data_IF_267027442384
#
_entry.id   IF_267027442384
#
_cell.length_a   1.000
_cell.length_b   1.000
_cell.length_c   1.000
_cell.angle_alpha   90.00
_cell.angle_beta   90.00
_cell.angle_gamma   90.00
#
_symmetry.space_group_name_H-M   'P 1'
#
loop_
_entity.id
_entity.type
_entity.pdbx_description
1 polymer ?
#
# COMPACT_ATOMS: atom_id res chain seq x y z
N UNK A 1 11.01 -37.89 17.06
CA UNK A 1 12.49 -37.92 16.26
C UNK A 1 12.17 -36.09 16.51
N UNK A 2 13.01 -35.78 17.86
CA UNK A 2 13.05 -34.10 18.24
C UNK A 2 14.52 -33.29 17.49
N UNK A 3 14.27 -32.81 16.86
CA UNK A 3 15.72 -32.28 15.90
C UNK A 3 16.12 -31.13 17.15
N UNK A 4 17.05 -30.83 17.55
CA UNK A 4 17.96 -29.79 18.65
C UNK A 4 18.47 -28.74 17.78
N UNK A 5 18.22 -27.61 18.35
CA UNK A 5 18.87 -26.25 17.75
C UNK A 5 20.09 -26.32 18.14
N UNK A 6 20.56 -26.10 17.55
CA UNK A 6 22.41 -26.07 17.55
C UNK A 6 22.75 -24.67 17.97
N UNK A 7 22.92 -24.67 19.63
CA UNK A 7 23.51 -23.42 19.97
C UNK A 7 25.19 -23.24 19.43
N UNK A 8 25.24 -22.43 19.29
CA UNK A 8 26.43 -21.74 18.53
C UNK A 8 27.47 -20.82 19.42
N UNK A 9 28.62 -21.11 20.32
CA UNK A 9 29.97 -21.54 21.11
C UNK A 9 29.97 -19.73 20.83
N UNK A 10 30.11 -18.95 21.76
CA UNK A 10 31.14 -17.91 21.66
C UNK A 10 32.66 -17.63 21.75
N UNK A 11 33.27 -16.80 21.10
CA UNK A 11 35.11 -17.62 21.11
C UNK A 11 35.67 -17.40 22.46
N UNK A 12 36.27 -17.99 22.41
CA UNK A 12 37.30 -17.90 23.94
C UNK A 12 38.01 -16.52 24.36
N UNK A 13 37.65 -16.03 25.82
CA UNK A 13 38.62 -14.85 26.37
C UNK A 13 40.30 -15.17 26.15
N UNK A 14 40.85 -14.17 25.42
CA UNK A 14 42.81 -14.36 25.76
C UNK A 14 42.47 -13.73 27.42
N UNK A 15 43.27 -14.67 28.36
CA UNK A 15 43.97 -14.77 29.36
C UNK A 15 45.51 -14.22 29.40
N UNK A 16 45.58 -12.93 29.91
CA UNK A 16 46.93 -12.79 30.18
C UNK A 16 47.84 -12.27 29.23
N UNK A 17 49.52 -11.54 29.52
CA UNK A 17 49.07 -10.50 30.73
C UNK A 17 50.11 -9.37 30.45
N UNK A 18 50.14 -8.23 31.11
CA UNK A 18 50.61 -7.05 31.52
C UNK A 18 51.89 -7.07 30.84
N UNK A 19 51.34 -5.26 30.76
CA UNK A 19 52.43 -3.92 30.94
C UNK A 19 51.85 -2.73 30.99
N UNK A 20 51.77 -2.00 32.09
CA UNK A 20 51.51 -0.70 32.38
C UNK A 20 50.89 0.60 31.14
N UNK A 21 50.63 1.52 31.33
CA UNK A 21 50.60 2.30 32.47
C UNK A 21 49.24 3.24 32.29
N UNK A 22 48.62 3.73 33.55
CA UNK A 22 47.59 4.30 34.47
C UNK A 22 47.70 5.97 33.04
N UNK A 23 45.61 5.80 32.76
CA UNK A 23 45.34 7.77 32.44
C UNK A 23 43.90 7.33 32.38
N UNK A 24 43.16 8.08 33.61
CA UNK A 24 42.66 9.32 33.85
C UNK A 24 41.32 9.53 33.17
N UNK A 25 40.80 9.64 33.80
CA UNK A 25 39.18 10.11 33.60
C UNK A 25 39.24 11.50 32.64
N UNK A 26 38.24 11.06 31.89
CA UNK A 26 38.39 12.62 30.91
C UNK A 26 36.41 13.08 31.29
N UNK A 27 36.26 14.00 31.44
CA UNK A 27 35.02 14.61 31.56
C UNK A 27 33.97 15.12 30.39
N UNK A 28 32.79 15.01 30.39
CA UNK A 28 31.57 15.05 28.99
C UNK A 28 31.20 16.45 29.36
N UNK A 29 31.97 17.77 28.77
CA UNK A 29 31.68 19.00 28.83
C UNK A 29 32.40 19.76 28.03
N UNK A 30 33.06 19.47 27.13
CA UNK A 30 33.36 20.39 25.53
C UNK A 30 33.23 20.10 24.37
N UNK A 31 31.93 19.90 23.56
CA UNK A 31 31.88 19.86 22.63
C UNK A 31 30.08 20.68 22.13
N UNK A 32 30.33 21.46 22.97
CA UNK A 32 29.00 22.40 22.66
C UNK A 32 28.85 23.77 22.37
N UNK A 33 30.33 24.26 21.72
CA UNK A 33 30.59 25.25 20.84
C UNK A 33 31.99 25.37 19.59
N UNK A 34 31.40 24.56 19.07
CA UNK A 34 32.21 24.57 18.09
C UNK A 34 31.65 24.35 16.48
N UNK A 35 30.62 23.88 16.69
CA UNK A 35 29.70 23.78 15.02
C UNK A 35 29.16 24.89 14.05
N UNK A 36 29.20 26.22 15.01
CA UNK A 36 28.67 26.90 14.60
C UNK A 36 28.56 27.80 13.37
N UNK A 37 29.53 28.03 12.38
CA UNK A 37 30.20 28.93 12.40
C UNK A 37 30.66 28.55 10.93
N UNK A 38 30.68 27.21 10.11
CA UNK A 38 31.25 27.04 8.45
C UNK A 38 29.93 26.70 7.76
N UNK A 39 28.93 26.26 8.04
CA UNK A 39 27.73 26.33 7.14
C UNK A 39 26.89 27.74 6.36
N UNK A 40 27.63 28.78 6.38
CA UNK A 40 27.05 29.77 6.44
C UNK A 40 27.22 30.71 5.01
N UNK A 41 28.10 30.23 4.02
CA UNK A 41 28.83 30.21 2.88
C UNK A 41 28.76 29.67 1.43
N UNK A 42 28.08 28.35 1.80
CA UNK A 42 27.67 27.36 0.39
C UNK A 42 26.56 27.05 0.21
N UNK A 43 25.12 28.22 0.50
CA UNK A 43 24.18 27.46 -0.10
C UNK A 43 23.12 28.81 -1.09
N UNK A 44 24.14 29.49 -1.71
CA UNK A 44 23.99 30.34 -2.72
C UNK A 44 24.13 29.95 -4.30
N UNK A 45 24.70 29.05 -4.55
CA UNK A 45 24.91 28.66 -5.78
C UNK A 45 24.92 27.42 -5.93
N UNK A 46 23.25 27.00 -6.59
CA UNK A 46 22.30 25.24 -6.63
C UNK A 46 21.48 25.58 -7.30
N UNK A 47 20.73 27.10 -7.73
CA UNK A 47 19.31 26.94 -8.91
C UNK A 47 20.35 26.45 -10.02
N UNK A 48 19.42 25.45 -11.15
CA UNK A 48 19.68 25.02 -12.51
C UNK A 48 19.92 23.51 -12.60
N UNK A 49 19.87 22.64 -11.88
CA UNK A 49 18.81 21.45 -12.87
C UNK A 49 18.15 20.48 -11.92
N UNK A 50 16.76 21.02 -11.97
CA UNK A 50 15.90 20.59 -12.02
C UNK A 50 14.75 20.98 -13.01
N UNK A 51 15.30 20.11 -14.49
CA UNK A 51 14.50 20.05 -15.32
C UNK A 51 13.54 18.74 -14.81
N UNK A 52 12.24 18.79 -14.80
CA UNK A 52 11.52 17.98 -14.19
C UNK A 52 11.42 17.33 -15.63
N UNK A 53 11.88 16.11 -15.64
CA UNK A 53 11.08 15.31 -16.93
C UNK A 53 10.14 14.80 -16.15
N UNK A 54 8.91 15.47 -16.95
CA UNK A 54 7.50 14.78 -17.22
C UNK A 54 7.28 13.57 -17.85
N UNK A 55 7.18 12.45 -17.06
CA UNK A 55 7.08 11.27 -18.34
C UNK A 55 5.64 11.53 -18.97
N UNK A 56 6.52 11.52 -20.30
CA UNK A 56 5.08 11.95 -21.41
C UNK A 56 4.62 10.36 -21.76
N UNK A 57 4.02 9.59 -20.63
CA UNK A 57 3.19 8.28 -21.16
C UNK A 57 1.62 8.81 -21.43
N UNK A 58 1.49 9.49 -23.00
CA UNK A 58 0.25 10.21 -23.21
C UNK A 58 -0.75 9.06 -22.71
N UNK A 59 -1.78 9.99 -21.75
CA UNK A 59 -3.03 9.57 -21.92
C UNK A 59 -3.52 11.04 -21.75
N UNK A 60 -4.09 10.71 -23.00
CA UNK A 60 -4.98 12.28 -23.06
C UNK A 60 -5.96 12.93 -21.72
N UNK A 61 -6.07 13.88 -21.23
CA UNK A 61 -7.01 14.10 -20.19
C UNK A 61 -7.76 14.74 -20.74
N UNK A 62 -8.90 14.03 -20.28
CA UNK A 62 -10.64 13.62 -20.37
C UNK A 62 -10.89 15.00 -19.89
N UNK A 63 -10.62 15.35 -18.47
CA UNK A 63 -11.01 16.49 -17.54
C UNK A 63 -9.81 16.40 -16.74
N UNK A 64 -9.76 17.75 -16.06
CA UNK A 64 -9.17 18.71 -15.06
C UNK A 64 -9.34 19.02 -13.73
N UNK A 65 -9.45 18.45 -13.05
CA UNK A 65 -10.17 19.06 -11.64
C UNK A 65 -9.36 19.51 -10.57
N UNK A 66 -9.14 20.73 -10.34
CA UNK A 66 -7.89 21.38 -9.77
C UNK A 66 -6.45 21.14 -9.54
N UNK A 67 -6.37 20.86 -10.78
CA UNK A 67 -4.92 20.27 -11.03
C UNK A 67 -4.65 19.04 -11.47
N UNK A 68 -5.83 17.59 -10.74
CA UNK A 68 -6.06 16.40 -10.99
C UNK A 68 -6.47 16.39 -12.14
N UNK A 69 -5.70 15.23 -12.70
CA UNK A 69 -5.90 14.78 -14.38
C UNK A 69 -6.96 13.28 -14.06
N UNK A 70 -7.74 13.40 -15.24
CA UNK A 70 -8.89 12.13 -15.28
C UNK A 70 -8.31 11.84 -16.56
N UNK A 71 -7.01 11.18 -17.18
CA UNK A 71 -6.93 10.49 -18.08
C UNK A 71 -7.86 9.53 -19.19
N UNK A 72 -7.54 9.14 -20.29
CA UNK A 72 -8.27 8.35 -21.09
C UNK A 72 -8.05 7.01 -20.69
N UNK A 73 -6.99 6.51 -20.10
CA UNK A 73 -6.59 5.30 -19.78
C UNK A 73 -7.32 5.14 -17.92
N UNK A 74 -7.49 5.72 -17.13
CA UNK A 74 -8.34 5.75 -16.32
C UNK A 74 -9.37 5.71 -16.27
N UNK A 75 -10.32 6.66 -17.43
CA UNK A 75 -11.32 6.56 -17.60
C UNK A 75 -11.73 5.39 -18.25
N UNK A 76 -11.12 4.81 -19.00
CA UNK A 76 -11.44 3.22 -19.68
C UNK A 76 -11.06 1.88 -18.26
N UNK A 77 -10.28 2.19 -17.25
CA UNK A 77 -10.13 1.11 -16.58
C UNK A 77 -11.76 1.34 -15.72
N UNK A 78 -11.80 2.80 -15.57
CA UNK A 78 -13.10 2.36 -14.62
C UNK A 78 -14.38 1.76 -15.46
N UNK A 79 -14.65 2.30 -16.63
CA UNK A 79 -15.40 1.93 -17.48
C UNK A 79 -15.99 0.83 -17.62
N UNK A 80 -14.21 0.08 -17.85
CA UNK A 80 -14.47 -1.80 -17.44
C UNK A 80 -15.47 -2.08 -16.36
N UNK A 81 -14.77 -1.38 -15.26
CA UNK A 81 -15.23 -2.16 -13.91
C UNK A 81 -16.67 -1.99 -13.49
N UNK A 82 -17.28 -1.23 -14.74
CA UNK A 82 -19.29 -1.04 -14.36
C UNK A 82 -19.60 -2.06 -14.23
N UNK A 83 -20.00 -3.10 -13.38
CA UNK A 83 -20.85 -4.15 -13.59
C UNK A 83 -22.41 -3.75 -14.55
N UNK A 84 -22.52 -5.13 -15.23
CA UNK A 84 -23.80 -5.09 -16.69
C UNK A 84 -24.93 -4.51 -16.15
N UNK A 85 -25.41 -4.40 -14.55
CA UNK A 85 -26.61 -4.10 -14.17
C UNK A 85 -26.45 -2.84 -14.14
N UNK A 86 -25.67 -2.57 -13.98
CA UNK A 86 -25.38 -0.42 -13.77
C UNK A 86 -25.14 0.38 -14.97
N UNK A 87 -24.60 -0.30 -16.15
CA UNK A 87 -24.08 -0.35 -17.41
C UNK A 87 -25.48 0.46 -18.10
N UNK A 88 -26.84 -0.27 -17.45
CA UNK A 88 -27.72 0.50 -18.37
C UNK A 88 -27.92 1.90 -17.77
N UNK A 89 -27.78 2.58 -16.97
CA UNK A 89 -27.69 3.93 -16.47
C UNK A 89 -27.12 4.99 -17.29
N UNK A 90 -25.73 4.14 -18.12
CA UNK A 90 -25.00 4.71 -19.21
C UNK A 90 -25.13 4.10 -19.97
N UNK A 91 -26.62 4.09 -20.45
CA UNK A 91 -27.17 3.66 -22.12
C UNK A 91 -27.42 4.56 -22.93
N UNK A 92 -27.05 4.40 -24.36
CA UNK A 92 -27.23 5.43 -25.64
C UNK A 92 -26.10 6.11 -25.49
N UNK A 93 -25.57 6.78 -26.91
CA UNK A 93 -24.82 7.75 -27.23
C UNK A 93 -23.76 8.65 -26.49
N UNK A 94 -24.46 8.91 -25.18
CA UNK A 94 -23.94 9.44 -24.28
C UNK A 94 -23.76 9.26 -23.14
N UNK A 95 -24.00 7.93 -23.03
CA UNK A 95 -23.42 7.18 -21.94
C UNK A 95 -21.98 7.29 -21.33
N UNK A 96 -21.08 7.83 -22.37
CA UNK A 96 -19.88 7.50 -21.72
C UNK A 96 -19.68 9.56 -21.15
N UNK A 97 -20.36 10.01 -21.78
CA UNK A 97 -19.99 11.50 -21.12
C UNK A 97 -20.75 11.66 -19.78
N UNK A 98 -21.95 11.25 -19.66
CA UNK A 98 -22.28 10.97 -17.90
C UNK A 98 -21.71 10.57 -17.58
N UNK A 99 -21.05 9.19 -17.86
CA UNK A 99 -20.01 8.41 -17.09
C UNK A 99 -18.93 9.49 -16.43
N UNK A 100 -18.24 10.33 -17.37
CA UNK A 100 -17.35 11.11 -17.08
C UNK A 100 -17.58 12.31 -16.35
N UNK A 101 -18.78 13.00 -16.46
CA UNK A 101 -19.43 14.34 -15.63
C UNK A 101 -19.76 13.68 -13.97
N UNK A 102 -19.99 11.90 -13.97
CA UNK A 102 -19.99 11.28 -12.70
C UNK A 102 -18.63 11.49 -12.10
N UNK A 103 -17.09 11.25 -12.75
CA UNK A 103 -16.08 11.04 -12.30
C UNK A 103 -15.65 12.17 -11.93
N UNK A 104 -16.28 13.20 -12.41
CA UNK A 104 -15.85 14.50 -12.01
C UNK A 104 -16.38 15.12 -10.64
N UNK A 105 -17.45 14.50 -10.93
CA UNK A 105 -18.32 14.71 -9.29
C UNK A 105 -18.07 14.23 -7.95
N UNK A 106 -17.54 12.91 -8.24
CA UNK A 106 -16.98 12.20 -7.88
C UNK A 106 -15.65 12.58 -6.75
N UNK A 107 -15.02 12.69 -7.66
CA UNK A 107 -13.27 13.64 -7.72
C UNK A 107 -13.42 14.91 -6.41
N UNK A 108 -14.45 15.66 -7.68
CA UNK A 108 -15.28 17.09 -6.59
C UNK A 108 -15.09 16.79 -4.93
N UNK A 109 -16.07 15.46 -4.72
CA UNK A 109 -16.34 15.33 -3.20
C UNK A 109 -15.55 14.68 -2.58
N UNK A 110 -14.72 14.13 -3.31
CA UNK A 110 -13.69 13.09 -2.99
C UNK A 110 -12.42 14.33 -1.89
N UNK A 111 -12.24 15.47 -3.10
CA UNK A 111 -11.42 16.70 -2.73
C UNK A 111 -12.09 17.37 -1.53
N UNK A 112 -12.89 17.43 -1.29
CA UNK A 112 -14.16 18.04 -0.30
C UNK A 112 -13.43 17.51 1.31
N UNK A 113 -13.90 15.96 0.59
CA UNK A 113 -13.62 15.14 2.24
C UNK A 113 -12.46 14.96 2.85
N UNK A 114 -11.66 15.34 1.78
CA UNK A 114 -10.27 15.61 2.06
C UNK A 114 -9.61 16.79 2.58
N UNK A 115 -10.56 17.71 2.28
CA UNK A 115 -10.18 19.08 3.03
C UNK A 115 -10.55 19.31 4.33
N UNK A 116 -12.09 18.53 4.44
CA UNK A 116 -12.22 18.47 5.66
C UNK A 116 -11.16 17.61 6.80
N UNK A 117 -10.77 17.23 6.02
CA UNK A 117 -10.26 15.93 7.32
C UNK A 117 -10.64 14.68 7.32
N UNK A 118 -11.40 14.53 6.49
CA UNK A 118 -12.42 12.73 6.96
C UNK A 118 -11.35 11.36 6.48
N UNK A 119 -10.39 11.72 5.68
CA UNK A 119 -9.17 10.72 5.48
C UNK A 119 -7.92 10.82 6.39
N UNK A 120 -8.11 11.45 7.62
CA UNK A 120 -7.16 11.38 8.82
C UNK A 120 -7.64 11.10 9.97
N UNK A 121 -9.35 11.17 10.35
CA UNK A 121 -10.15 10.70 10.96
C UNK A 121 -9.87 9.03 11.70
N UNK A 122 -9.22 9.02 13.12
CA UNK A 122 -8.94 7.89 13.61
C UNK A 122 -10.11 6.78 13.02
N UNK A 123 -11.79 6.51 13.11
CA UNK A 123 -12.77 5.90 13.03
C UNK A 123 -12.07 4.93 11.53
N UNK A 124 -12.00 5.91 10.59
CA UNK A 124 -11.66 5.95 8.83
C UNK A 124 -10.15 5.30 8.64
N UNK A 125 -9.06 5.68 9.22
CA UNK A 125 -8.20 5.12 9.33
C UNK A 125 -8.09 3.42 9.84
N UNK A 126 -8.19 3.34 10.83
CA UNK A 126 -8.38 1.73 11.10
C UNK A 126 -10.21 0.90 10.53
N UNK A 127 -10.93 1.94 10.20
CA UNK A 127 -11.37 0.73 8.96
C UNK A 127 -10.88 0.34 7.44
N UNK A 128 -9.72 1.54 7.49
CA UNK A 128 -8.99 1.23 6.05
C UNK A 128 -7.97 -0.13 6.62
N UNK A 129 -7.68 -0.09 7.14
CA UNK A 129 -6.24 -1.12 7.79
C UNK A 129 -6.95 -2.46 8.19
N UNK A 130 -8.22 -2.54 8.88
CA UNK A 130 -8.87 -3.81 8.48
C UNK A 130 -8.92 -4.39 7.42
N UNK A 131 -9.80 -3.22 6.40
CA UNK A 131 -9.66 -3.89 5.24
C UNK A 131 -8.76 -4.38 4.64
N UNK A 132 -7.82 -3.49 4.50
CA UNK A 132 -6.40 -3.73 3.94
C UNK A 132 -5.82 -5.42 4.92
N UNK A 133 -5.98 -5.66 6.12
CA UNK A 133 -5.75 -6.98 6.39
C UNK A 133 -6.12 -7.76 5.69
N UNK A 134 -7.84 -7.91 5.81
CA UNK A 134 -9.14 -8.53 5.24
C UNK A 134 -8.36 -9.22 3.71
N UNK A 135 -8.21 -8.02 2.95
CA UNK A 135 -8.23 -8.39 1.51
C UNK A 135 -6.62 -9.24 1.19
N UNK A 136 -5.53 -8.88 2.25
CA UNK A 136 -4.53 -9.41 2.30
C UNK A 136 -4.80 -11.17 2.43
N UNK A 137 -5.48 -11.44 3.42
CA UNK A 137 -5.46 -12.70 3.94
C UNK A 137 -7.01 -13.60 3.08
N UNK A 138 -7.83 -12.89 2.60
CA UNK A 138 -8.29 -13.59 1.71
C UNK A 138 -7.75 -13.70 0.04
N UNK A 139 -6.82 -13.18 -0.37
CA UNK A 139 -5.88 -13.10 -1.63
C UNK A 139 -5.50 -14.55 -1.06
N UNK A 140 -4.64 -14.43 0.13
CA UNK A 140 -3.94 -15.59 -0.01
C UNK A 140 -4.77 -16.78 0.34
N UNK A 141 -5.89 -16.87 0.88
CA UNK A 141 -6.86 -18.51 1.13
C UNK A 141 -6.97 -18.37 -0.54
N UNK A 142 -7.74 -17.67 -1.62
CA UNK A 142 -7.51 -17.82 -2.58
C UNK A 142 -6.85 -18.34 -3.57
N UNK A 143 -5.46 -18.25 -3.00
CA UNK A 143 -4.10 -18.96 -4.10
C UNK A 143 -3.60 -20.12 -3.35
N UNK A 144 -3.69 -19.74 -1.86
CA UNK A 144 -3.10 -21.32 -1.49
C UNK A 144 -3.96 -22.41 -0.68
N UNK A 145 -5.50 -21.92 -0.70
CA UNK A 145 -6.36 -22.99 0.01
C UNK A 145 -6.87 -23.12 -1.06
N UNK A 146 -8.04 -22.25 -1.60
CA UNK A 146 -8.64 -22.47 -2.57
C UNK A 146 -8.86 -22.99 -4.02
N UNK A 147 -7.31 -22.82 -4.82
CA UNK A 147 -6.94 -22.73 -5.84
C UNK A 147 -6.40 -24.59 -5.70
N UNK A 148 -6.23 -25.02 -4.38
CA UNK A 148 -5.49 -26.39 -4.29
C UNK A 148 -6.15 -27.48 -3.67
N UNK A 149 -7.90 -27.04 -3.62
CA UNK A 149 -9.01 -27.90 -3.69
C UNK A 149 -9.69 -28.30 -4.91
N UNK A 150 -9.64 -29.71 -4.89
CA UNK A 150 -9.93 -30.07 -6.05
C UNK A 150 -11.06 -31.38 -5.55
N UNK A 151 -12.59 -30.67 -5.99
CA UNK A 151 -13.39 -31.18 -5.63
C UNK A 151 -13.86 -32.58 -6.66
N UNK A 152 -14.08 -33.35 -6.30
CA UNK A 152 -14.79 -34.69 -7.52
C UNK A 152 -16.06 -35.45 -7.32
N UNK A 153 -16.76 -34.82 -8.66
CA UNK A 153 -18.03 -35.64 -9.07
C UNK A 153 -18.58 -36.44 -8.55
N UNK A 154 -17.56 -37.42 -7.98
CA UNK A 154 -17.93 -38.39 -6.87
C UNK A 154 -18.65 -38.23 -5.36
N UNK A 155 -17.41 -37.41 -4.87
CA UNK A 155 -17.57 -36.69 -3.34
C UNK A 155 -18.32 -35.87 -3.40
N UNK A 156 -19.07 -34.95 -4.79
CA UNK A 156 -20.03 -34.71 -4.70
C UNK A 156 -21.12 -35.23 -4.22
N UNK A 157 -21.78 -36.34 -5.30
CA UNK A 157 -22.53 -37.07 -5.32
C UNK A 157 -22.91 -38.20 -4.05
N UNK A 158 -21.59 -38.53 -3.61
CA UNK A 158 -21.74 -39.18 -2.10
C UNK A 158 -22.43 -38.58 -1.13
N UNK A 159 -21.42 -36.91 -1.28
CA UNK A 159 -22.22 -36.03 0.06
C UNK A 159 -23.55 -35.58 -0.05
N UNK A 160 -24.28 -35.62 -1.22
CA UNK A 160 -25.66 -35.51 -1.39
C UNK A 160 -26.64 -37.11 -0.91
N UNK A 161 -26.07 -37.85 -1.53
CA UNK A 161 -27.00 -39.23 -0.95
C UNK A 161 -26.91 -39.66 0.33
N UNK A 162 -25.85 -39.46 1.25
CA UNK A 162 -25.17 -39.23 3.33
C UNK A 162 -26.34 -37.91 3.55
N UNK A 163 -26.80 -37.24 2.92
CA UNK A 163 -27.54 -35.45 3.26
C UNK A 163 -28.58 -35.20 2.76
N UNK A 164 -29.32 -36.42 2.24
CA UNK A 164 -30.93 -36.03 1.71
C UNK A 164 -31.57 -35.16 2.42
N UNK A 165 -32.02 -36.03 3.63
CA UNK A 165 -32.87 -35.56 4.39
C UNK A 165 -32.87 -33.74 4.86
N UNK A 166 -31.51 -33.29 4.55
CA UNK A 166 -31.12 -31.80 4.54
C UNK A 166 -31.55 -30.76 3.65
N UNK A 167 -31.70 -31.59 2.08
CA UNK A 167 -32.60 -31.11 1.01
C UNK A 167 -33.57 -31.07 0.59
N UNK A 168 -34.29 -31.75 1.65
CA UNK A 168 -35.96 -31.72 0.79
C UNK A 168 -37.08 -30.22 1.11
N UNK A 169 -37.85 -29.86 0.29
CA UNK A 169 -38.69 -28.79 0.20
C UNK A 169 -40.09 -29.08 0.90
#
# INVERSE_FOLDING_TARGET
MPRMIKNRSLPPEPTGASRGMAWGRVRLDEWRNGFKATIGLALLLGVASACSDKPEASSKALAIINGKEITASEFDLRWSQIPDYARKTFAGPEGRKKFLEELITHELLLQEAKKRGFDRDRPFLERVERFRERSLLERLRVEEVDAQVKVNREEVKAYYATNAANYTT
#
